data_IF_572367742095
#
_entry.id   IF_572367742095
#
_cell.length_a   1.000
_cell.length_b   1.000
_cell.length_c   1.000
_cell.angle_alpha   90.00
_cell.angle_beta   90.00
_cell.angle_gamma   90.00
#
_symmetry.space_group_name_H-M   'P 1'
#
loop_
_entity.id
_entity.type
_entity.pdbx_description
1 polymer ?
#
# COMPACT_ATOMS: atom_id res chain seq x y z
N UNK A 1 -1.28 -14.42 -2.09
CA UNK A 1 -0.36 -15.70 -1.97
C UNK A 1 0.17 -15.87 -3.68
N UNK A 2 -1.31 -15.21 -4.67
CA UNK A 2 -0.86 -16.65 -6.12
C UNK A 2 -0.61 -15.43 -7.13
N UNK A 3 -0.94 -13.93 -7.05
CA UNK A 3 -0.90 -12.71 -7.61
C UNK A 3 -2.28 -12.83 -8.68
N UNK A 4 -3.15 -13.92 -8.35
CA UNK A 4 -4.34 -13.96 -9.56
C UNK A 4 -4.36 -15.27 -10.29
N UNK A 5 -3.53 -16.28 -9.86
CA UNK A 5 -3.30 -17.08 -10.54
C UNK A 5 -3.32 -18.73 -9.82
N UNK A 6 -4.66 -19.45 -9.44
CA UNK A 6 -4.61 -20.50 -8.96
C UNK A 6 -3.63 -21.62 -9.28
N UNK A 7 -3.23 -21.67 -9.95
CA UNK A 7 -2.48 -22.91 -11.08
C UNK A 7 -0.77 -22.72 -10.51
N UNK A 8 -0.74 -21.22 -10.25
CA UNK A 8 1.12 -20.83 -9.75
C UNK A 8 1.44 -21.90 -8.51
N UNK A 9 2.78 -22.40 -9.18
CA UNK A 9 3.29 -23.24 -7.97
C UNK A 9 4.00 -22.47 -7.13
N UNK A 10 3.86 -23.09 -5.62
CA UNK A 10 4.11 -22.74 -4.43
C UNK A 10 5.11 -23.72 -3.99
N UNK A 11 6.51 -23.19 -4.02
CA UNK A 11 7.05 -23.99 -3.46
C UNK A 11 7.23 -23.81 -1.54
N UNK A 12 7.02 -24.83 -0.55
CA UNK A 12 7.31 -24.94 0.76
C UNK A 12 8.83 -25.28 1.10
N UNK A 13 9.09 -24.92 2.40
CA UNK A 13 10.75 -25.02 2.19
C UNK A 13 10.34 -25.72 3.83
N UNK A 14 10.90 -26.48 4.30
CA UNK A 14 10.79 -27.28 6.05
C UNK A 14 12.35 -26.89 6.44
N UNK A 15 12.37 -26.05 7.42
CA UNK A 15 13.56 -25.88 8.07
C UNK A 15 13.21 -26.42 10.12
N UNK A 16 14.51 -26.91 10.49
CA UNK A 16 14.78 -27.09 11.91
C UNK A 16 14.63 -25.70 12.57
N UNK A 17 14.37 -25.28 13.40
CA UNK A 17 14.73 -24.07 13.78
C UNK A 17 15.59 -23.80 14.87
N UNK A 18 16.61 -23.16 15.51
CA UNK A 18 17.84 -23.02 16.05
C UNK A 18 18.25 -21.68 16.99
N UNK A 19 18.34 -22.06 17.91
CA UNK A 19 18.65 -20.36 18.54
C UNK A 19 19.35 -19.70 18.35
N UNK A 20 21.06 -20.52 17.86
CA UNK A 20 21.96 -20.11 17.06
C UNK A 20 22.20 -19.48 16.02
N UNK A 21 20.94 -19.53 15.29
CA UNK A 21 20.62 -19.04 13.61
C UNK A 21 20.99 -20.15 12.43
N UNK A 22 21.66 -21.32 12.84
CA UNK A 22 21.98 -21.62 11.68
C UNK A 22 20.72 -22.74 11.42
N UNK A 23 19.77 -22.18 10.78
CA UNK A 23 18.65 -23.64 10.85
C UNK A 23 19.04 -24.73 9.37
N UNK A 24 18.73 -25.55 9.86
CA UNK A 24 18.61 -27.27 9.01
C UNK A 24 17.62 -27.09 8.28
N UNK A 25 18.10 -27.19 7.09
CA UNK A 25 17.29 -27.82 6.35
C UNK A 25 16.87 -29.50 6.04
N UNK A 26 15.19 -29.37 6.47
CA UNK A 26 14.67 -30.75 6.46
C UNK A 26 13.94 -31.00 5.25
N UNK A 27 13.89 -30.22 3.77
CA UNK A 27 13.18 -30.77 2.66
C UNK A 27 12.47 -29.75 2.58
N UNK A 28 11.59 -29.62 1.07
CA UNK A 28 10.81 -29.07 0.15
C UNK A 28 9.80 -30.03 -0.60
N UNK A 29 8.89 -29.11 -0.66
CA UNK A 29 7.38 -29.78 -1.56
C UNK A 29 6.63 -28.81 -2.24
N UNK A 30 6.03 -29.10 -3.35
CA UNK A 30 5.53 -27.99 -4.27
C UNK A 30 3.98 -28.17 -3.98
N UNK A 31 3.09 -26.98 -4.29
CA UNK A 31 1.84 -27.45 -3.96
C UNK A 31 1.23 -26.28 -5.15
N UNK A 32 0.15 -25.85 -5.08
CA UNK A 32 -0.78 -24.60 -5.90
C UNK A 32 -2.01 -24.32 -4.81
N UNK A 33 -2.47 -23.42 -5.67
CA UNK A 33 -3.85 -22.54 -4.60
C UNK A 33 -4.82 -23.66 -5.03
N UNK A 34 -5.00 -23.95 -6.14
CA UNK A 34 -6.17 -25.13 -6.93
C UNK A 34 -5.49 -26.14 -5.52
N UNK A 35 -4.23 -27.08 -5.34
CA UNK A 35 -4.42 -27.99 -4.61
C UNK A 35 -5.11 -27.81 -3.33
N UNK A 36 -4.58 -26.51 -2.16
CA UNK A 36 -4.73 -26.02 -0.62
C UNK A 36 -6.10 -25.82 -0.86
N UNK A 37 -7.04 -26.08 -2.03
CA UNK A 37 -8.56 -26.03 -2.21
C UNK A 37 -9.01 -27.01 -2.34
N UNK A 38 -8.08 -28.17 -2.84
CA UNK A 38 -8.85 -29.49 -2.94
C UNK A 38 -9.56 -30.19 -1.67
N UNK A 39 -9.24 -29.69 -0.40
CA UNK A 39 -9.93 -30.12 1.05
C UNK A 39 -8.62 -29.88 2.23
N UNK A 40 -8.94 -30.59 3.26
CA UNK A 40 -8.05 -30.73 4.72
C UNK A 40 -8.08 -32.05 4.74
N UNK A 41 -7.05 -31.87 5.70
CA UNK A 41 -6.34 -33.17 6.23
C UNK A 41 -5.79 -34.16 5.13
N UNK A 42 -6.33 -35.44 4.93
CA UNK A 42 -6.15 -36.66 4.54
C UNK A 42 -6.19 -36.02 2.79
N UNK A 43 -6.88 -35.37 2.58
CA UNK A 43 -6.85 -34.46 0.97
C UNK A 43 -5.90 -33.77 0.90
N UNK A 44 -4.81 -32.92 1.54
CA UNK A 44 -3.31 -32.43 0.98
C UNK A 44 -2.77 -32.53 2.21
N UNK A 45 -1.73 -34.48 1.96
CA UNK A 45 -0.62 -34.55 2.75
C UNK A 45 0.51 -34.27 1.55
N UNK A 46 1.78 -33.51 1.96
CA UNK A 46 2.71 -33.59 1.34
C UNK A 46 4.01 -34.18 1.76
N UNK A 47 4.66 -35.05 1.32
CA UNK A 47 6.08 -35.52 1.02
C UNK A 47 6.97 -34.67 1.32
N UNK A 48 7.74 -34.10 2.52
CA UNK A 48 9.02 -33.66 2.67
C UNK A 48 10.41 -33.83 2.13
N UNK A 49 10.65 -33.46 0.84
CA UNK A 49 12.04 -34.10 0.29
C UNK A 49 13.02 -33.38 0.12
N UNK A 50 14.30 -33.88 0.99
CA UNK A 50 15.47 -33.32 0.83
C UNK A 50 16.56 -33.43 -0.48
N UNK A 51 16.77 -32.81 -1.63
CA UNK A 51 17.50 -33.41 -2.99
C UNK A 51 18.50 -33.07 -2.03
N UNK A 52 19.62 -33.01 -1.32
CA UNK A 52 20.74 -33.23 -0.93
C UNK A 52 20.69 -34.42 0.18
N UNK A 53 19.67 -34.86 0.63
CA UNK A 53 19.73 -36.12 1.04
C UNK A 53 19.45 -37.69 0.04
N UNK A 54 18.61 -37.08 -0.44
CA UNK A 54 18.16 -38.13 -1.67
C UNK A 54 19.14 -38.28 -2.83
N UNK A 55 20.17 -37.31 -3.01
CA UNK A 55 21.23 -37.68 -3.70
C UNK A 55 22.69 -38.30 -3.27
N UNK A 56 22.72 -38.19 -1.98
CA UNK A 56 23.85 -39.17 -0.96
C UNK A 56 23.51 -40.20 -0.51
N UNK A 57 21.83 -40.57 -0.28
CA UNK A 57 21.30 -41.94 0.54
C UNK A 57 20.44 -42.54 -0.90
N UNK A 58 20.49 -43.57 -1.08
CA UNK A 58 20.05 -44.90 -1.95
C UNK A 58 18.47 -44.96 -1.29
N UNK A 59 18.37 -45.09 -0.58
CA UNK A 59 17.38 -45.50 0.57
C UNK A 59 16.22 -44.58 1.10
N UNK A 60 16.61 -43.10 1.05
CA UNK A 60 16.14 -41.87 1.37
C UNK A 60 14.93 -42.17 0.63
N UNK A 61 13.38 -42.20 1.01
CA UNK A 61 12.32 -41.23 0.61
C UNK A 61 11.71 -40.29 0.68
N UNK A 62 11.72 -39.75 2.38
CA UNK A 62 11.45 -38.41 2.58
C UNK A 62 12.15 -37.71 4.04
N UNK A 63 11.56 -36.95 4.55
CA UNK A 63 11.95 -36.24 5.71
C UNK A 63 11.17 -36.28 6.90
N UNK A 64 10.15 -37.26 6.62
CA UNK A 64 7.89 -36.95 6.82
C UNK A 64 7.19 -36.44 5.88
N UNK A 65 6.09 -35.69 6.23
CA UNK A 65 5.00 -35.48 5.83
C UNK A 65 4.29 -33.86 6.31
N UNK A 66 4.05 -33.17 5.67
CA UNK A 66 3.20 -32.04 6.02
C UNK A 66 1.99 -32.29 5.69
N UNK A 67 0.76 -32.27 6.71
CA UNK A 67 -0.65 -32.02 6.40
C UNK A 67 -1.12 -30.76 6.65
N UNK A 68 -2.11 -30.30 5.23
CA UNK A 68 -2.85 -29.33 5.72
C UNK A 68 -4.10 -29.38 6.84
N UNK A 69 -3.64 -28.48 7.61
CA UNK A 69 -4.94 -28.59 9.08
C UNK A 69 -6.48 -27.70 8.55
N UNK A 70 -5.83 -26.69 8.15
CA UNK A 70 -6.85 -25.57 8.20
C UNK A 70 -6.86 -25.14 6.47
N UNK A 71 -7.54 -24.48 5.81
CA UNK A 71 -7.39 -23.29 4.41
C UNK A 71 -8.72 -22.67 4.27
N UNK A 72 -8.17 -21.22 4.81
CA UNK A 72 -9.68 -20.54 4.76
C UNK A 72 -8.86 -19.32 3.39
N UNK A 73 -10.31 -19.14 2.83
CA UNK A 73 -9.41 -17.78 1.50
C UNK A 73 -10.63 -16.79 2.78
N UNK A 74 -9.98 -15.45 2.44
CA UNK A 74 -9.97 -14.16 2.84
C UNK A 74 -9.61 -13.29 1.78
N UNK A 75 -10.66 -12.26 1.39
CA UNK A 75 -10.45 -10.95 0.41
C UNK A 75 -10.65 -10.11 1.66
N UNK A 76 -9.33 -9.32 1.20
CA UNK A 76 -9.14 -7.94 1.95
C UNK A 76 -9.16 -7.22 0.90
N UNK A 77 -10.25 -6.28 1.15
CA UNK A 77 -10.63 -4.95 0.01
C UNK A 77 -9.59 -4.31 -0.08
N UNK A 78 -9.49 -4.10 -1.60
CA UNK A 78 -8.00 -3.53 -2.40
C UNK A 78 -8.86 -1.72 -2.18
N UNK A 79 -7.23 -0.92 -2.29
CA UNK A 79 -7.83 0.43 -2.46
C UNK A 79 -9.00 0.98 -3.20
N UNK A 80 -8.98 0.07 -4.68
CA UNK A 80 -9.85 0.64 -5.47
C UNK A 80 -11.21 -0.09 -5.40
N UNK A 81 -11.10 -0.88 -4.16
CA UNK A 81 -12.27 -1.59 -4.07
C UNK A 81 -13.33 -0.63 -3.30
N UNK A 82 -12.45 -0.07 -2.15
CA UNK A 82 -13.25 1.37 -1.07
C UNK A 82 -13.54 2.30 -2.43
N UNK A 83 -12.49 2.59 -3.91
CA UNK A 83 -12.87 3.99 -4.47
C UNK A 83 -14.62 3.70 -4.94
N UNK A 84 -14.49 2.49 -5.69
CA UNK A 84 -16.02 1.77 -6.40
C UNK A 84 -17.05 1.48 -5.32
N UNK A 85 -16.36 1.21 -3.91
CA UNK A 85 -17.48 1.03 -3.03
C UNK A 85 -18.05 2.74 -2.63
N UNK A 86 -17.68 4.00 -3.17
CA UNK A 86 -18.00 5.18 -2.84
C UNK A 86 -17.43 6.18 -1.56
N UNK A 87 -16.08 5.55 -1.23
CA UNK A 87 -15.29 6.15 -0.55
C UNK A 87 -14.55 7.18 -1.43
N UNK A 88 -14.87 8.65 -0.51
CA UNK A 88 -14.44 10.03 -1.54
C UNK A 88 -13.08 10.08 -0.73
N UNK A 89 -12.14 10.08 -1.53
CA UNK A 89 -10.82 10.99 -0.98
C UNK A 89 -10.72 12.32 -1.14
N UNK A 90 -10.83 12.93 0.35
CA UNK A 90 -10.47 14.55 0.10
C UNK A 90 -8.97 15.39 0.29
N UNK A 91 -8.86 15.81 -0.60
CA UNK A 91 -7.05 16.20 -0.88
C UNK A 91 -7.34 17.46 -0.22
N UNK A 92 -6.91 18.20 0.79
CA UNK A 92 -6.23 19.30 1.22
C UNK A 92 -5.01 20.33 1.34
N UNK A 93 -4.71 21.13 1.05
CA UNK A 93 -3.64 21.30 0.58
C UNK A 93 -3.16 22.66 2.00
N UNK A 94 -2.58 22.57 2.63
CA UNK A 94 -2.46 23.90 3.77
C UNK A 94 -0.75 25.05 3.00
N UNK A 95 -1.30 25.85 2.87
CA UNK A 95 0.20 26.84 2.63
C UNK A 95 0.65 27.78 3.66
N UNK A 96 2.12 27.31 4.08
CA UNK A 96 2.58 27.71 5.20
C UNK A 96 3.17 29.68 4.74
N UNK A 97 2.17 30.65 5.67
CA UNK A 97 2.91 32.11 5.49
C UNK A 97 3.65 32.36 6.79
N UNK A 98 3.99 31.80 7.66
CA UNK A 98 5.17 32.16 8.40
C UNK A 98 6.52 33.46 7.75
N UNK A 99 6.41 34.19 8.83
CA UNK A 99 7.67 35.07 8.21
C UNK A 99 9.19 34.09 8.28
N UNK A 100 9.75 33.55 8.34
CA UNK A 100 10.77 32.86 7.61
C UNK A 100 10.39 32.96 6.41
N UNK A 101 9.47 32.81 5.26
CA UNK A 101 9.68 32.42 4.21
C UNK A 101 10.08 33.57 3.63
N UNK A 102 9.89 35.10 4.06
CA UNK A 102 10.60 36.21 3.55
C UNK A 102 9.80 37.28 3.39
N UNK A 103 9.33 38.32 2.55
CA UNK A 103 8.47 39.12 1.79
C UNK A 103 7.98 39.03 0.67
N UNK A 104 7.18 38.44 0.48
CA UNK A 104 6.80 38.21 -1.25
C UNK A 104 6.94 39.40 -2.53
N UNK A 105 7.61 40.54 -1.86
CA UNK A 105 7.88 41.59 -2.56
C UNK A 105 9.58 41.56 -3.34
N UNK A 106 10.34 40.40 -2.03
CA UNK A 106 11.78 40.10 -2.40
C UNK A 106 11.39 38.65 -3.08
N UNK A 107 12.87 38.89 -4.28
CA UNK A 107 13.01 37.59 -5.40
C UNK A 107 13.17 36.06 -4.36
N UNK A 108 14.21 36.53 -3.31
CA UNK A 108 14.69 35.73 -2.36
C UNK A 108 13.22 34.92 -1.86
N UNK A 109 12.21 35.46 -1.16
CA UNK A 109 11.18 35.04 -0.78
C UNK A 109 10.25 33.55 -1.18
N UNK A 110 10.27 32.73 -0.84
CA UNK A 110 9.28 31.14 -1.17
C UNK A 110 8.25 31.57 -1.36
N UNK A 111 7.52 32.91 -1.33
CA UNK A 111 6.24 33.36 -1.57
C UNK A 111 6.14 34.46 -2.97
N UNK A 112 7.41 34.67 -3.54
CA UNK A 112 7.54 35.30 -4.57
C UNK A 112 7.47 35.07 -5.74
N UNK A 113 6.33 35.82 -6.40
CA UNK A 113 5.68 36.12 -7.62
C UNK A 113 6.48 36.48 -8.89
N UNK A 114 7.34 35.37 -9.42
CA UNK A 114 7.75 35.81 -10.40
C UNK A 114 7.30 36.33 -12.02
N UNK A 115 7.47 36.89 -12.59
CA UNK A 115 6.33 36.58 -13.89
C UNK A 115 6.82 35.81 -14.85
N UNK A 116 7.89 35.32 -14.77
CA UNK A 116 8.52 34.03 -15.61
C UNK A 116 8.84 32.85 -15.05
N UNK A 117 8.26 32.68 -13.62
CA UNK A 117 8.92 31.02 -13.05
C UNK A 117 7.94 31.29 -11.77
N UNK A 118 7.06 29.83 -11.47
CA UNK A 118 6.02 29.48 -10.58
C UNK A 118 7.05 29.41 -9.07
N UNK A 119 6.81 30.31 -7.93
CA UNK A 119 7.36 29.73 -6.74
C UNK A 119 7.24 28.24 -6.54
N UNK A 120 8.11 27.82 -5.22
CA UNK A 120 7.56 26.24 -4.84
C UNK A 120 6.37 25.83 -4.30
N UNK A 121 5.71 26.95 -3.32
CA UNK A 121 4.28 26.32 -3.60
C UNK A 121 3.47 26.40 -4.62
N UNK A 122 3.57 27.22 -5.78
CA UNK A 122 2.84 27.03 -6.74
C UNK A 122 2.91 25.77 -7.58
N UNK A 123 4.19 25.43 -7.71
CA UNK A 123 4.77 24.44 -8.29
C UNK A 123 4.17 22.67 -8.02
N UNK A 124 4.21 22.73 -6.44
CA UNK A 124 4.10 21.69 -5.43
C UNK A 124 2.27 21.82 -5.76
N UNK A 125 1.50 22.88 -5.42
CA UNK A 125 -0.20 22.36 -5.83
C UNK A 125 -0.13 22.54 -7.18
N UNK A 126 -0.07 22.73 -8.38
CA UNK A 126 0.48 21.87 -9.42
C UNK A 126 0.59 20.58 -9.88
N UNK A 127 1.71 20.37 -9.04
CA UNK A 127 2.38 19.10 -9.12
C UNK A 127 1.13 17.75 -8.70
N UNK A 128 0.36 18.44 -7.30
CA UNK A 128 -0.46 17.69 -6.58
C UNK A 128 -1.57 17.63 -7.23
N UNK A 129 -2.40 18.44 -8.02
CA UNK A 129 -3.45 18.44 -8.91
C UNK A 129 -3.68 17.78 -10.05
N UNK A 130 -2.51 16.95 -10.69
CA UNK A 130 -2.52 16.21 -12.15
C UNK A 130 -2.78 17.21 -13.08
N UNK A 131 -2.54 16.57 -14.20
CA UNK A 131 -3.02 17.60 -15.83
C UNK A 131 -4.34 16.85 -15.70
N UNK A 132 -5.45 17.98 -16.68
CA UNK A 132 -6.90 17.76 -16.33
C UNK A 132 -7.11 16.73 -17.48
N UNK A 133 -7.26 15.50 -16.49
CA UNK A 133 -7.86 14.60 -17.47
C UNK A 133 -9.63 14.70 -17.85
N UNK A 134 -10.28 14.43 -18.53
CA UNK A 134 -11.57 14.85 -19.20
C UNK A 134 -12.83 14.45 -18.12
N UNK A 135 -13.00 14.77 -17.33
CA UNK A 135 -13.78 14.92 -16.14
C UNK A 135 -14.12 16.72 -15.38
N UNK A 136 -14.95 16.96 -15.57
CA UNK A 136 -16.14 18.14 -15.02
C UNK A 136 -15.44 19.44 -14.56
N UNK A 137 -16.15 20.17 -13.66
CA UNK A 137 -15.38 21.01 -13.37
C UNK A 137 -15.82 21.04 -12.18
N UNK A 138 -13.89 20.97 -11.58
CA UNK A 138 -14.15 20.87 -10.40
C UNK A 138 -14.23 22.22 -9.49
N UNK A 139 -15.05 22.78 -8.62
CA UNK A 139 -14.51 24.48 -7.94
C UNK A 139 -13.85 24.05 -7.08
N UNK A 140 -12.79 24.74 -6.98
CA UNK A 140 -11.89 25.31 -6.28
C UNK A 140 -12.68 26.30 -5.11
N UNK A 141 -12.68 25.90 -3.86
CA UNK A 141 -13.03 26.99 -2.74
C UNK A 141 -11.78 27.61 -1.86
N UNK A 142 -11.09 29.02 -1.82
CA UNK A 142 -10.52 29.51 -0.93
C UNK A 142 -10.57 30.09 0.17
N UNK A 143 -10.47 29.23 1.68
CA UNK A 143 -10.42 29.82 2.64
C UNK A 143 -9.62 30.74 3.72
N UNK A 144 -9.79 31.83 3.90
CA UNK A 144 -8.34 32.76 4.79
C UNK A 144 -9.13 32.37 5.93
N UNK A 145 -8.27 32.19 6.86
CA UNK A 145 -8.44 32.28 8.20
C UNK A 145 -7.57 33.20 8.75
N UNK A 146 -8.70 34.07 9.33
CA UNK A 146 -8.06 35.31 9.96
C UNK A 146 -7.38 34.75 11.41
N UNK A 147 -6.13 35.22 11.26
CA UNK A 147 -5.26 35.12 12.27
C UNK A 147 -4.13 33.96 12.46
N UNK A 148 -4.42 32.62 11.29
CA UNK A 148 -3.44 31.37 11.19
C UNK A 148 -2.90 31.70 9.71
N UNK A 149 -1.13 31.05 9.58
CA UNK A 149 -0.63 31.60 8.59
C UNK A 149 -1.05 30.15 7.84
N UNK A 150 -1.87 29.95 7.67
CA UNK A 150 -3.10 28.21 7.02
C UNK A 150 -4.02 28.58 6.12
N UNK A 151 -3.44 28.76 4.63
CA UNK A 151 -5.29 28.28 3.81
C UNK A 151 -5.24 27.22 3.60
N UNK A 152 -6.39 26.30 3.83
CA UNK A 152 -6.92 25.55 3.65
C UNK A 152 -7.48 25.76 1.65
N UNK A 153 -7.02 24.61 1.11
CA UNK A 153 -7.74 24.16 -0.43
C UNK A 153 -8.24 23.14 -0.14
N UNK A 154 -9.54 22.44 -0.37
CA UNK A 154 -10.28 20.94 -0.52
C UNK A 154 -10.98 21.28 -1.73
N UNK A 155 -11.04 19.81 -1.90
CA UNK A 155 -11.28 19.61 -3.74
C UNK A 155 -12.36 18.78 -2.89
N UNK A 156 -14.32 19.39 -3.46
CA UNK A 156 -15.44 18.19 -3.44
C UNK A 156 -16.11 18.08 -1.96
N UNK A 157 -16.45 19.02 -1.66
CA UNK A 157 -17.88 18.24 -0.42
C UNK A 157 -18.84 19.60 -0.38
N UNK A 158 -20.29 19.56 -0.33
CA UNK A 158 -21.43 20.57 0.35
C UNK A 158 -21.39 20.61 1.72
N UNK A 159 -20.49 19.58 2.64
CA UNK A 159 -20.96 19.35 3.85
C UNK A 159 -20.20 20.44 5.01
N UNK A 160 -19.65 21.55 4.82
CA UNK A 160 -18.56 21.99 5.76
C UNK A 160 -19.31 23.08 6.45
N UNK A 161 -20.68 23.20 6.74
CA UNK A 161 -20.60 24.57 7.71
C UNK A 161 -20.30 24.19 9.42
N UNK A 162 -19.79 22.96 9.72
CA UNK A 162 -20.02 22.80 11.24
C UNK A 162 -19.19 22.77 11.56
N UNK A 163 -17.74 23.15 11.10
CA UNK A 163 -16.62 23.79 12.58
C UNK A 163 -15.56 24.37 12.40
N UNK A 164 -16.74 25.88 12.51
CA UNK A 164 -16.47 26.66 12.64
C UNK A 164 -17.15 28.06 13.79
N UNK A 165 -16.85 26.75 15.09
CA UNK A 165 -17.49 27.67 16.43
C UNK A 165 -16.12 27.32 17.58
N UNK A 166 -15.18 28.15 17.42
CA UNK A 166 -14.30 28.32 18.92
C UNK A 166 -14.07 29.60 19.16
N UNK A 167 -14.12 29.93 20.12
CA UNK A 167 -13.49 30.87 20.62
C UNK A 167 -12.38 32.00 20.15
#
# INVERSE_FOLDING_TARGET
>A
LCNGDPDRTIKVEVYDWDRTGSHDFIGEFTTSYCELARGQHGLNVYEVVNPKKKLKKKKYLNSGTVTLLSFSVESDPSFLDYIRGGTQLNFTVAIDFTASNGNPSQPTSLHYLSPFQLNAYTMAALGCHGEPGADGPMGCSSWPRRGAPIVVLGAGCPLWHLLWDAH
#
